data_IF_412450319721
#
_entry.id   IF_412450319721
#
_cell.length_a   1.000
_cell.length_b   1.000
_cell.length_c   1.000
_cell.angle_alpha   90.00
_cell.angle_beta   90.00
_cell.angle_gamma   90.00
#
_symmetry.space_group_name_H-M   'P 1'
#
loop_
_entity.id
_entity.type
_entity.pdbx_description
1 polymer ?
#
# COMPACT_ATOMS: atom_id res chain seq x y z
N UNK A 1 1.65 -22.02 -6.38
CA UNK A 1 2.54 -21.04 -7.04
C UNK A 1 1.32 -19.76 -6.87
N UNK A 2 1.73 -18.91 -7.56
CA UNK A 2 1.42 -17.58 -7.43
C UNK A 2 -0.47 -17.41 -7.13
N UNK A 3 -0.86 -18.49 -8.11
CA UNK A 3 -2.27 -17.78 -8.01
C UNK A 3 -3.15 -17.97 -6.92
N UNK A 4 -2.23 -19.83 -6.12
CA UNK A 4 -2.74 -19.99 -5.48
C UNK A 4 -2.93 -18.67 -3.98
N UNK A 5 -1.37 -18.26 -4.15
CA UNK A 5 -1.40 -16.87 -2.68
C UNK A 5 -1.84 -15.93 -3.11
N UNK A 6 -2.81 -15.92 -4.41
CA UNK A 6 -3.45 -14.65 -5.13
C UNK A 6 -5.15 -15.00 -5.04
N UNK A 7 -5.54 -16.30 -4.78
CA UNK A 7 -6.95 -16.45 -4.59
C UNK A 7 -7.79 -15.31 -3.72
N UNK A 8 -8.76 -15.06 -4.59
CA UNK A 8 -9.40 -13.66 -4.03
C UNK A 8 -8.86 -12.78 -3.23
N UNK A 9 -7.95 -12.49 -3.13
CA UNK A 9 -7.23 -11.14 -2.45
C UNK A 9 -7.59 -9.92 -3.00
N UNK A 10 -7.47 -9.51 -2.20
CA UNK A 10 -7.98 -7.71 -2.83
C UNK A 10 -6.40 -7.20 -2.94
N UNK A 11 -5.74 -6.53 -3.72
CA UNK A 11 -4.64 -5.94 -4.22
C UNK A 11 -5.06 -4.38 -3.79
N UNK A 12 -4.11 -3.79 -2.60
CA UNK A 12 -4.12 -2.94 -2.70
C UNK A 12 -2.94 -2.00 -2.65
N UNK A 13 -2.66 -1.24 -4.05
CA UNK A 13 -1.27 -0.58 -3.53
C UNK A 13 -1.24 0.32 -3.08
N UNK A 14 0.27 0.58 -2.87
CA UNK A 14 1.01 1.88 -2.07
C UNK A 14 0.49 3.15 -2.42
N UNK A 15 0.19 3.73 -2.18
CA UNK A 15 0.13 5.16 -2.96
C UNK A 15 1.28 6.50 -2.83
N UNK A 16 1.31 6.78 -3.80
CA UNK A 16 2.21 8.26 -3.91
C UNK A 16 1.76 9.31 -3.27
N UNK A 17 2.54 10.34 -2.62
CA UNK A 17 2.11 11.60 -2.62
C UNK A 17 1.26 12.24 -3.44
N UNK A 18 -0.04 13.42 -3.90
CA UNK A 18 -0.22 13.50 -5.13
C UNK A 18 0.56 14.25 -5.43
N UNK A 19 1.45 15.04 -5.05
CA UNK A 19 2.53 15.85 -6.16
C UNK A 19 3.61 15.43 -6.77
N UNK A 20 4.07 13.83 -6.37
CA UNK A 20 4.54 12.57 -6.60
C UNK A 20 4.12 11.77 -7.91
N UNK A 21 3.21 11.82 -7.88
CA UNK A 21 2.06 11.06 -8.55
C UNK A 21 2.47 12.31 -9.56
N UNK A 22 1.53 13.25 -9.40
CA UNK A 22 1.54 14.07 -10.90
C UNK A 22 3.22 14.40 -11.10
N UNK A 23 4.13 14.60 -10.79
CA UNK A 23 5.79 14.53 -11.03
C UNK A 23 5.75 13.55 -12.45
N UNK A 24 5.23 12.34 -11.67
CA UNK A 24 5.81 10.97 -12.49
C UNK A 24 5.07 10.81 -13.22
N UNK A 25 3.32 11.40 -13.77
CA UNK A 25 2.29 10.63 -14.27
C UNK A 25 1.91 9.51 -14.04
N UNK A 26 2.20 8.58 -12.90
CA UNK A 26 1.76 7.34 -13.09
C UNK A 26 2.04 7.37 -11.31
N UNK A 27 1.13 5.82 -11.12
CA UNK A 27 1.40 5.09 -9.27
C UNK A 27 2.31 3.58 -9.85
N UNK A 28 3.76 3.39 -9.75
CA UNK A 28 4.27 2.17 -10.35
C UNK A 28 3.25 0.71 -9.37
N UNK A 29 3.14 1.03 -8.36
CA UNK A 29 2.59 -0.11 -7.10
C UNK A 29 1.55 -0.23 -8.51
N UNK A 30 0.47 1.01 -8.48
CA UNK A 30 -0.55 0.81 -9.02
C UNK A 30 -0.58 -0.04 -10.43
N UNK A 31 0.14 0.09 -11.20
CA UNK A 31 0.75 -0.54 -12.58
C UNK A 31 1.33 -1.90 -12.55
N UNK A 32 1.68 -2.41 -10.87
CA UNK A 32 2.04 -3.49 -11.16
C UNK A 32 0.74 -4.25 -10.17
N UNK A 33 -0.29 -3.55 -9.69
CA UNK A 33 -1.35 -4.21 -9.30
C UNK A 33 -2.31 -4.51 -10.06
N UNK A 34 -2.40 -3.68 -10.78
CA UNK A 34 -3.39 -4.19 -12.13
C UNK A 34 -3.23 -4.99 -13.63
N UNK A 35 -1.69 -5.36 -13.49
CA UNK A 35 -1.53 -5.88 -14.28
C UNK A 35 -1.38 -7.35 -13.39
N UNK A 36 -1.55 -7.57 -12.25
CA UNK A 36 -1.81 -9.18 -11.73
C UNK A 36 -3.06 -9.25 -11.50
N UNK A 37 -3.74 -7.86 -11.43
CA UNK A 37 -5.05 -8.27 -11.18
C UNK A 37 -5.93 -8.97 -12.81
N UNK A 38 -5.46 -8.51 -13.65
CA UNK A 38 -6.03 -8.80 -15.02
C UNK A 38 -5.24 -9.93 -15.37
N UNK A 39 -4.26 -10.87 -14.80
CA UNK A 39 -4.01 -12.27 -15.04
C UNK A 39 -4.56 -13.43 -14.39
N UNK A 40 -5.03 -12.76 -13.14
CA UNK A 40 -5.59 -13.84 -11.88
C UNK A 40 -7.18 -13.81 -12.08
N UNK A 41 -7.97 -14.61 -11.85
CA UNK A 41 -9.51 -14.56 -12.07
C UNK A 41 -9.85 -14.35 -10.50
N UNK A 42 -10.20 -13.41 -10.34
CA UNK A 42 -11.20 -13.48 -8.54
C UNK A 42 -10.23 -12.36 -8.07
N UNK A 43 -9.31 -12.22 -8.45
CA UNK A 43 -7.97 -10.98 -7.77
C UNK A 43 -8.97 -9.61 -7.88
N UNK A 44 -8.72 -8.90 -7.11
CA UNK A 44 -9.38 -7.45 -7.22
C UNK A 44 -8.34 -6.38 -6.89
N UNK A 45 -8.49 -5.22 -7.65
CA UNK A 45 -7.80 -4.10 -7.53
C UNK A 45 -8.54 -2.96 -6.75
N UNK A 46 -8.15 -2.27 -5.55
CA UNK A 46 -9.01 -1.21 -4.79
C UNK A 46 -7.57 -0.40 -4.31
N UNK A 47 -8.22 0.87 -4.56
CA UNK A 47 -7.44 2.18 -3.32
C UNK A 47 -8.20 2.25 -2.29
N UNK A 48 -7.53 1.95 -1.78
CA UNK A 48 -8.29 2.01 -0.10
C UNK A 48 -7.24 2.43 0.56
N UNK A 49 -6.20 3.14 0.41
CA UNK A 49 -5.11 4.05 1.31
C UNK A 49 -5.26 5.01 0.48
N UNK A 50 -4.98 6.68 0.95
CA UNK A 50 -4.38 7.36 0.93
C UNK A 50 -3.58 7.59 1.31
N UNK A 51 -2.35 8.58 0.65
CA UNK A 51 -0.96 9.24 1.59
C UNK A 51 -0.94 10.51 1.79
N UNK A 52 -1.75 11.30 3.05
CA UNK A 52 -2.06 12.25 3.35
C UNK A 52 -0.73 13.34 3.73
N UNK A 53 1.05 12.55 3.82
CA UNK A 53 1.70 13.63 4.18
C UNK A 53 3.37 13.12 3.60
N UNK A 54 3.55 14.06 2.57
CA UNK A 54 5.01 13.81 1.90
C UNK A 54 6.04 13.57 3.03
N UNK A 55 6.35 12.64 3.36
CA UNK A 55 7.22 12.55 4.70
C UNK A 55 8.82 12.77 4.31
N UNK A 56 8.98 12.51 2.52
CA UNK A 56 10.36 12.62 2.75
C UNK A 56 11.14 13.90 2.43
N UNK A 57 10.51 15.20 2.61
CA UNK A 57 10.90 16.69 2.94
C UNK A 57 11.27 16.81 4.25
N UNK A 58 11.18 16.37 5.02
CA UNK A 58 11.34 16.07 6.32
C UNK A 58 12.80 15.80 7.26
N UNK A 59 13.82 16.13 6.09
CA UNK A 59 15.13 16.12 6.68
C UNK A 59 15.35 16.77 8.02
N UNK A 60 14.78 17.78 8.55
CA UNK A 60 15.12 18.18 9.82
C UNK A 60 14.82 17.48 10.97
N UNK A 61 13.87 16.36 10.72
CA UNK A 61 13.53 15.23 11.93
C UNK A 61 14.37 14.31 12.31
N UNK A 62 14.77 13.90 13.32
CA UNK A 62 15.34 12.58 13.19
C UNK A 62 14.70 11.33 13.17
N UNK A 63 15.62 10.23 13.61
CA UNK A 63 15.01 8.94 12.86
C UNK A 63 13.55 8.19 13.44
N UNK A 64 13.32 8.55 14.96
CA UNK A 64 11.98 8.34 15.83
C UNK A 64 11.03 9.40 14.83
N UNK A 65 11.38 10.37 14.80
CA UNK A 65 10.60 11.68 14.63
C UNK A 65 10.13 11.12 13.03
N UNK A 66 10.36 11.13 11.89
CA UNK A 66 10.79 10.41 10.99
C UNK A 66 9.78 8.87 10.69
N UNK A 67 9.99 8.08 11.77
CA UNK A 67 9.39 7.15 11.48
C UNK A 67 7.74 6.92 12.15
N UNK A 68 7.22 8.43 13.02
CA UNK A 68 6.07 8.53 13.49
C UNK A 68 5.50 9.20 12.80
N UNK A 69 6.54 9.99 11.76
CA UNK A 69 5.60 10.83 10.42
C UNK A 69 4.88 10.14 9.61
N UNK A 70 5.80 8.86 9.23
CA UNK A 70 5.74 8.17 8.46
C UNK A 70 4.15 7.01 8.71
N UNK A 71 4.32 6.77 10.09
CA UNK A 71 2.99 6.11 10.64
C UNK A 71 1.49 6.37 10.32
N UNK A 72 1.76 8.15 10.19
CA UNK A 72 0.65 8.84 10.55
C UNK A 72 0.38 9.21 8.95
N UNK A 73 1.25 9.23 7.95
CA UNK A 73 1.26 9.51 6.70
C UNK A 73 0.30 8.93 5.70
N UNK A 74 -0.56 7.84 6.46
CA UNK A 74 -1.16 7.20 5.18
C UNK A 74 -2.83 7.39 6.32
N UNK A 75 -3.82 6.98 5.14
CA UNK A 75 -5.06 7.07 5.68
C UNK A 75 -6.27 6.45 4.97
N UNK A 76 -7.02 5.40 4.98
CA UNK A 76 -8.52 4.99 4.49
C UNK A 76 -8.60 5.98 3.99
N UNK A 77 -9.13 5.54 2.64
CA UNK A 77 -9.56 6.25 1.58
C UNK A 77 -11.15 6.39 2.09
N UNK A 78 -11.65 7.72 1.35
CA UNK A 78 -12.66 7.97 1.75
C UNK A 78 -14.07 6.77 1.11
N UNK A 79 -14.89 6.70 1.99
CA UNK A 79 -15.96 5.96 1.72
C UNK A 79 -15.61 4.16 1.60
N UNK A 80 -13.87 4.38 2.03
CA UNK A 80 -13.62 2.88 1.79
C UNK A 80 -14.24 2.05 3.32
N UNK A 81 -14.29 0.89 3.42
CA UNK A 81 -14.91 0.01 3.70
C UNK A 81 -14.17 -1.65 4.02
N UNK A 82 -13.79 -1.75 5.04
CA UNK A 82 -12.93 -2.90 5.16
C UNK A 82 -13.80 -4.32 5.99
N UNK A 83 -13.88 -5.08 4.83
CA UNK A 83 -13.86 -6.57 4.85
C UNK A 83 -13.06 -7.49 6.02
N UNK A 84 -13.72 -7.95 7.12
CA UNK A 84 -12.90 -8.54 8.25
C UNK A 84 -12.75 -9.94 7.49
N UNK A 85 -13.01 -10.56 6.56
CA UNK A 85 -13.11 -11.68 5.68
C UNK A 85 -12.20 -11.88 4.96
N UNK A 86 -11.66 -10.87 4.23
CA UNK A 86 -11.13 -10.65 2.57
C UNK A 86 -9.54 -10.59 3.81
N UNK A 87 -9.15 -10.93 2.26
CA UNK A 87 -7.55 -10.57 2.45
C UNK A 87 -6.87 -9.79 1.61
N UNK A 88 -6.27 -8.81 2.02
CA UNK A 88 -5.81 -7.51 1.57
C UNK A 88 -4.35 -8.24 1.26
N UNK A 89 -3.48 -7.66 0.08
CA UNK A 89 -2.47 -7.73 -0.54
C UNK A 89 -1.87 -6.27 -0.71
N UNK A 90 -0.63 -5.69 0.38
CA UNK A 90 -0.40 -4.21 -0.21
C UNK A 90 0.45 -4.84 -1.06
N UNK A 91 1.09 -4.45 -2.08
CA UNK A 91 1.55 -4.30 -3.22
C UNK A 91 2.58 -2.62 -3.11
N UNK A 92 3.64 -3.01 -3.79
CA UNK A 92 4.52 -1.81 -3.36
C UNK A 92 5.87 -2.53 -4.47
N UNK A 93 6.52 -1.56 -5.61
CA UNK A 93 7.32 -1.98 -6.36
C UNK A 93 8.46 -2.14 -5.76
N UNK A 94 9.29 -2.04 -5.17
CA UNK A 94 10.61 -1.80 -3.86
C UNK A 94 10.63 -2.15 -2.69
N UNK A 95 11.06 -2.98 -1.31
CA UNK A 95 10.92 -2.97 -0.54
C UNK A 95 12.31 -2.72 -0.18
N UNK A 96 12.27 -1.58 0.85
CA UNK A 96 14.06 -1.07 0.90
C UNK A 96 13.31 -1.55 2.76
N UNK A 97 12.89 -0.51 3.48
CA UNK A 97 12.49 -0.76 5.40
C UNK A 97 11.90 -1.50 5.93
N UNK A 98 10.70 -1.72 5.10
CA UNK A 98 9.55 -1.85 5.63
C UNK A 98 8.60 -0.96 6.20
N UNK A 99 9.09 0.02 6.36
CA UNK A 99 8.59 1.39 6.81
C UNK A 99 7.31 1.78 6.63
N UNK A 100 7.30 1.81 5.28
CA UNK A 100 5.96 2.44 4.49
C UNK A 100 5.11 0.91 4.15
N UNK A 101 5.16 -0.44 4.07
CA UNK A 101 4.74 -1.20 4.65
C UNK A 101 3.86 -1.49 5.72
N UNK A 102 4.61 -1.82 6.41
CA UNK A 102 4.05 -1.27 7.86
C UNK A 102 3.47 -0.39 8.20
N UNK A 103 3.48 0.80 7.93
CA UNK A 103 2.59 1.48 7.68
C UNK A 103 1.23 1.50 7.35
N UNK A 104 1.22 1.44 5.91
CA UNK A 104 0.35 0.64 4.69
C UNK A 104 -0.75 -0.43 5.76
N UNK A 105 -0.06 -1.35 6.21
CA UNK A 105 -0.46 -2.70 6.78
C UNK A 105 -1.51 -2.07 8.17
N UNK A 106 -0.55 -1.11 9.21
CA UNK A 106 -1.12 -0.71 10.41
C UNK A 106 -2.49 -0.11 9.62
N UNK A 107 -2.71 0.65 9.00
CA UNK A 107 -4.00 1.64 8.36
C UNK A 107 -4.91 0.77 7.85
N UNK A 108 -4.85 -0.71 7.48
CA UNK A 108 -6.15 -1.27 6.60
C UNK A 108 -6.37 -2.37 8.36
N UNK A 109 -5.11 -2.41 8.92
CA UNK A 109 -5.52 -3.39 10.13
C UNK A 109 -6.38 -2.46 11.33
N UNK A 110 -6.24 -1.44 11.64
CA UNK A 110 -6.91 -0.12 12.41
C UNK A 110 -8.24 -0.02 11.56
N UNK A 111 -8.65 -0.60 10.38
CA UNK A 111 -10.11 -0.17 9.65
C UNK A 111 -10.49 -1.55 10.09
N UNK A 112 -9.75 -2.56 10.62
CA UNK A 112 -10.58 -3.38 10.51
C UNK A 112 -10.00 -5.07 9.84
N UNK A 113 -8.87 -4.16 9.14
CA UNK A 113 -8.55 -6.24 8.60
C UNK A 113 -7.77 -6.74 9.11
N UNK A 114 -7.91 -7.99 8.99
CA UNK A 114 -7.57 -9.29 10.08
C UNK A 114 -6.40 -10.02 9.14
N UNK A 115 -6.53 -10.02 7.41
CA UNK A 115 -5.45 -10.55 6.91
C UNK A 115 -4.90 -9.94 5.90
N UNK A 116 -3.83 -9.28 6.19
CA UNK A 116 -3.40 -8.06 5.77
C UNK A 116 -1.39 -8.51 5.34
N UNK A 117 -1.30 -9.00 3.74
CA UNK A 117 0.15 -9.32 3.40
C UNK A 117 0.93 -8.14 2.47
N UNK A 118 2.06 -8.45 2.42
CA UNK A 118 2.83 -7.58 1.60
C UNK A 118 3.01 -8.14 -0.05
N UNK A 119 3.35 -8.05 -0.66
CA UNK A 119 3.73 -7.62 -2.15
C UNK A 119 4.50 -6.85 -2.98
N UNK A 120 5.81 -7.19 -3.06
CA UNK A 120 6.82 -6.64 -3.88
C UNK A 120 7.74 -7.27 -4.92
N UNK A 121 8.13 -6.52 -6.13
CA UNK A 121 8.94 -7.03 -7.20
C UNK A 121 10.28 -7.20 -6.61
N UNK A 122 11.18 -6.12 -5.70
CA UNK A 122 12.36 -6.71 -5.45
C UNK A 122 12.96 -6.05 -4.18
N UNK A 123 14.21 -5.51 -3.52
CA UNK A 123 14.80 -5.21 -2.65
C UNK A 123 15.64 -3.92 -2.95
N UNK A 124 15.32 -3.00 -2.59
CA UNK A 124 16.27 -1.63 -3.23
C UNK A 124 17.31 -1.25 -1.70
#
# INVERSE_FOLDING_TARGET
>A
GLGDYLVEAILVPVPLPPRKERERGYNQSALIAESIAGRFEGVRLRFLLERIVDTRSQTQFNRQERYRNLRNAFSLAKKSVIDPSQRYIIVDDVFTTGSTLNACAATLRKAGAKRVDVLTLGHG
#
